data_IF_764210430820
#
_entry.id   IF_764210430820
#
_cell.length_a   1.000
_cell.length_b   1.000
_cell.length_c   1.000
_cell.angle_alpha   90.00
_cell.angle_beta   90.00
_cell.angle_gamma   90.00
#
_symmetry.space_group_name_H-M   'P 1'
#
loop_
_entity.id
_entity.type
_entity.pdbx_description
1 polymer ?
#
# COMPACT_ATOMS: atom_id res chain seq x y z
N UNK A 1 -8.94 -7.35 32.64
CA UNK A 1 -8.68 -9.49 32.05
C UNK A 1 -9.17 -9.36 30.59
N UNK A 2 -9.99 -8.03 30.24
CA UNK A 2 -10.61 -8.60 28.54
C UNK A 2 -9.43 -8.02 27.59
N UNK A 3 -8.20 -7.47 28.41
CA UNK A 3 -7.07 -7.08 27.07
C UNK A 3 -5.77 -8.39 26.56
N UNK A 4 -6.18 -9.29 27.27
CA UNK A 4 -5.26 -9.97 26.94
C UNK A 4 -5.96 -11.38 26.42
N UNK A 5 -6.76 -11.58 26.71
CA UNK A 5 -7.77 -12.46 25.58
C UNK A 5 -8.12 -11.94 24.29
N UNK A 6 -8.20 -10.23 24.09
CA UNK A 6 -8.61 -9.90 22.57
C UNK A 6 -6.96 -9.98 22.47
N UNK A 7 -5.67 -9.78 22.94
CA UNK A 7 -4.27 -10.18 22.02
C UNK A 7 -4.34 -11.51 22.06
N UNK A 8 -4.59 -12.75 22.80
CA UNK A 8 -4.38 -13.94 22.12
C UNK A 8 -5.09 -14.47 20.82
N UNK A 9 -6.39 -14.10 20.87
CA UNK A 9 -7.52 -14.07 19.90
C UNK A 9 -6.80 -13.51 18.69
N UNK A 10 -6.31 -12.53 18.83
CA UNK A 10 -5.38 -11.64 17.43
C UNK A 10 -4.39 -12.90 17.14
N UNK A 11 -3.38 -13.17 18.15
CA UNK A 11 -2.42 -13.80 18.05
C UNK A 11 -2.48 -15.26 17.37
N UNK A 12 -3.83 -16.14 17.91
CA UNK A 12 -4.13 -17.18 17.11
C UNK A 12 -4.92 -17.35 15.94
N UNK A 13 -5.83 -15.97 15.59
CA UNK A 13 -6.16 -15.21 14.20
C UNK A 13 -5.03 -15.20 13.08
N UNK A 14 -3.42 -14.78 13.35
CA UNK A 14 -2.10 -14.62 12.98
C UNK A 14 -2.15 -16.13 11.90
N UNK A 15 -2.30 -16.92 12.89
CA UNK A 15 -1.84 -18.25 12.60
C UNK A 15 -2.44 -19.03 11.16
N UNK A 16 -3.75 -18.30 10.80
CA UNK A 16 -4.85 -18.53 9.81
C UNK A 16 -4.59 -17.29 8.91
N UNK A 17 -3.47 -16.74 8.84
CA UNK A 17 -3.88 -15.94 7.46
C UNK A 17 -3.00 -16.41 6.61
N UNK A 18 -3.76 -16.45 5.63
CA UNK A 18 -3.40 -16.69 4.59
C UNK A 18 -2.47 -15.98 3.52
N UNK A 19 -2.08 -14.55 3.81
CA UNK A 19 -0.91 -13.79 3.50
C UNK A 19 -0.04 -13.30 4.95
N UNK A 20 1.22 -12.51 4.39
CA UNK A 20 2.07 -11.95 5.50
C UNK A 20 1.35 -11.17 6.25
N UNK A 21 0.23 -10.10 5.42
CA UNK A 21 -0.58 -9.35 6.19
C UNK A 21 -1.76 -9.49 6.09
N UNK A 22 -2.61 -8.75 7.50
CA UNK A 22 -3.33 -9.34 8.49
C UNK A 22 -4.88 -8.44 7.31
N UNK A 23 -6.06 -9.15 7.41
CA UNK A 23 -7.05 -9.52 6.22
C UNK A 23 -7.67 -7.92 6.13
N UNK A 24 -7.18 -6.86 6.92
CA UNK A 24 -7.29 -5.70 6.80
C UNK A 24 -6.38 -4.60 6.05
N UNK A 25 -5.39 -5.03 6.31
CA UNK A 25 -4.37 -4.50 6.03
C UNK A 25 -4.34 -5.17 3.94
N UNK A 26 -3.96 -6.46 4.29
CA UNK A 26 -4.46 -6.57 2.79
C UNK A 26 -5.81 -6.04 1.97
N UNK A 27 -6.88 -6.21 2.37
CA UNK A 27 -7.66 -5.68 1.66
C UNK A 27 -7.51 -3.79 1.37
N UNK A 28 -6.65 -3.32 2.33
CA UNK A 28 -6.40 -1.82 1.50
C UNK A 28 -5.54 -1.85 0.60
N UNK A 29 -4.86 -3.07 0.53
CA UNK A 29 -3.57 -3.05 -0.63
C UNK A 29 -4.17 -3.43 -2.24
N UNK A 30 -5.49 -4.17 -1.79
CA UNK A 30 -5.92 -5.09 -2.75
C UNK A 30 -6.89 -3.59 -3.47
N UNK A 31 -7.13 -2.75 -2.91
CA UNK A 31 -7.89 -1.78 -3.23
C UNK A 31 -6.92 -1.19 -3.62
N UNK A 32 -6.25 -0.47 -3.34
CA UNK A 32 -4.47 0.41 -3.82
C UNK A 32 -4.33 0.15 -5.02
N UNK A 33 -4.23 -1.36 -4.88
CA UNK A 33 -3.47 -2.28 -6.86
C UNK A 33 -5.12 -1.99 -7.60
N UNK A 34 -5.93 -1.90 -7.96
CA UNK A 34 -6.96 -1.37 -8.50
C UNK A 34 -6.77 0.23 -8.66
N UNK A 35 -6.31 0.66 -7.65
CA UNK A 35 -6.70 2.28 -8.47
C UNK A 35 -5.49 2.20 -9.26
N UNK A 36 -4.02 2.01 -8.45
CA UNK A 36 -2.86 2.00 -9.28
C UNK A 36 -2.69 1.27 -10.43
N UNK A 37 -3.45 0.36 -10.65
CA UNK A 37 -3.99 -0.27 -12.15
C UNK A 37 -4.01 0.87 -13.57
N UNK A 38 -4.41 2.44 -12.93
CA UNK A 38 -4.84 2.90 -13.96
C UNK A 38 -3.30 4.09 -13.63
N UNK A 39 -1.96 3.70 -13.19
CA UNK A 39 -1.07 4.26 -13.66
C UNK A 39 0.07 3.70 -13.89
N UNK A 40 0.76 4.38 -15.07
CA UNK A 40 2.11 3.94 -15.37
C UNK A 40 3.33 4.33 -14.69
N UNK A 41 4.07 3.21 -13.76
CA UNK A 41 5.18 4.12 -13.25
C UNK A 41 6.54 3.74 -14.37
N UNK A 42 7.37 4.80 -14.24
CA UNK A 42 8.50 5.02 -15.07
C UNK A 42 9.93 5.48 -14.73
N UNK A 43 10.65 4.45 -14.35
CA UNK A 43 12.12 5.14 -13.35
C UNK A 43 12.89 6.04 -13.58
N UNK A 44 12.63 6.91 -12.99
CA UNK A 44 13.38 8.53 -13.43
C UNK A 44 14.55 8.97 -12.86
N UNK A 45 14.76 7.84 -11.67
CA UNK A 45 16.52 8.13 -10.66
C UNK A 45 16.70 6.93 -10.13
N UNK A 46 17.30 6.66 -9.03
CA UNK A 46 17.29 6.59 -7.72
C UNK A 46 16.26 6.70 -6.90
N UNK A 47 15.35 5.91 -6.65
CA UNK A 47 14.33 5.56 -5.91
C UNK A 47 13.02 6.89 -6.44
N UNK A 48 13.53 7.44 -7.71
CA UNK A 48 12.22 8.37 -8.40
C UNK A 48 11.64 7.50 -9.14
N UNK A 49 10.16 7.80 -9.02
CA UNK A 49 9.45 7.36 -10.01
C UNK A 49 8.51 8.59 -10.61
N UNK A 50 8.59 8.58 -12.43
CA UNK A 50 7.44 9.39 -12.56
C UNK A 50 6.06 8.42 -12.76
N UNK A 51 5.66 9.47 -12.72
CA UNK A 51 4.01 8.34 -12.68
C UNK A 51 2.91 9.36 -14.16
N UNK A 52 2.78 8.05 -14.85
CA UNK A 52 1.56 8.58 -15.96
C UNK A 52 0.46 7.93 -15.79
N UNK A 53 -0.69 8.91 -15.61
CA UNK A 53 -1.96 8.38 -15.04
C UNK A 53 -2.85 8.21 -16.53
N UNK A 54 -3.48 7.11 -16.67
CA UNK A 54 -4.50 6.59 -18.26
C UNK A 54 -5.04 7.83 -18.32
N UNK A 55 -5.91 8.88 -18.06
CA UNK A 55 -6.66 9.88 -18.14
C UNK A 55 -6.05 11.04 -18.07
N UNK A 56 -4.33 11.03 -17.99
CA UNK A 56 -4.00 12.43 -18.13
C UNK A 56 -3.25 12.70 -16.63
N UNK A 57 -1.90 13.63 -16.37
CA UNK A 57 -1.57 14.06 -15.67
C UNK A 57 -0.09 13.46 -15.40
N UNK A 58 0.88 13.91 -14.64
CA UNK A 58 2.36 13.20 -14.79
C UNK A 58 2.76 13.64 -13.11
N UNK A 59 3.05 12.56 -12.17
CA UNK A 59 3.12 12.67 -10.97
C UNK A 59 4.61 12.18 -10.46
N UNK A 60 5.40 12.79 -9.63
CA UNK A 60 6.75 12.55 -8.97
C UNK A 60 6.49 12.12 -7.89
N UNK A 61 6.66 10.64 -7.65
CA UNK A 61 6.75 9.79 -6.58
C UNK A 61 8.54 9.85 -6.23
N UNK A 62 8.81 10.23 -5.07
CA UNK A 62 10.09 9.80 -4.38
C UNK A 62 9.94 9.06 -3.16
N UNK A 63 10.46 7.58 -3.10
CA UNK A 63 10.44 6.31 -2.08
C UNK A 63 11.44 6.56 -0.88
N UNK A 64 12.38 7.56 -1.42
CA UNK A 64 13.60 7.93 -0.49
C UNK A 64 12.74 8.94 0.48
N UNK A 65 12.16 9.90 0.14
CA UNK A 65 11.69 11.17 0.76
C UNK A 65 9.88 10.88 1.02
N UNK A 66 9.75 9.59 0.89
CA UNK A 66 8.00 9.02 1.08
C UNK A 66 7.51 10.08 0.67
N UNK A 67 7.68 10.83 -0.53
CA UNK A 67 6.49 11.94 -0.99
C UNK A 67 5.86 11.36 -2.02
N UNK A 68 4.78 11.92 -2.43
CA UNK A 68 3.98 12.20 -3.60
C UNK A 68 3.40 13.33 -4.25
N UNK A 69 3.93 13.70 -5.53
CA UNK A 69 3.34 15.13 -5.98
C UNK A 69 1.59 15.27 -6.04
N UNK A 70 1.31 13.82 -6.12
CA UNK A 70 -0.53 13.53 -6.15
C UNK A 70 -1.02 13.70 -4.27
N UNK A 71 0.06 13.90 -3.29
CA UNK A 71 -0.45 14.12 -2.17
C UNK A 71 -0.06 15.83 -2.11
N UNK A 72 -0.89 16.72 -2.00
CA UNK A 72 -0.89 17.93 -1.68
C UNK A 72 -1.32 18.18 -0.01
#
# INVERSE_FOLDING_TARGET
MYIMIRMANRRASCQHWRYTVGPRIFNIIEKNKLALSQCIPRLAGEQIYQISHMYGGEFAIDLRAKTCSCRR
#
